data_IF_578673806150
#
_entry.id   IF_578673806150
#
_cell.length_a   1.000
_cell.length_b   1.000
_cell.length_c   1.000
_cell.angle_alpha   90.00
_cell.angle_beta   90.00
_cell.angle_gamma   90.00
#
_symmetry.space_group_name_H-M   'P 1'
#
loop_
_entity.id
_entity.type
_entity.pdbx_description
1 polymer ?
#
# COMPACT_ATOMS: atom_id res chain seq x y z
N UNK A 1 8.97 -32.21 30.96
CA UNK A 1 8.87 -30.67 30.51
C UNK A 1 9.47 -30.13 29.58
N UNK A 2 10.00 -30.50 28.31
CA UNK A 2 11.80 -29.91 28.09
C UNK A 2 11.28 -28.74 27.57
N UNK A 3 11.37 -27.54 27.67
CA UNK A 3 11.63 -26.05 27.21
C UNK A 3 12.27 -25.99 25.57
N UNK A 4 11.17 -25.80 24.65
CA UNK A 4 12.17 -25.78 23.48
C UNK A 4 13.17 -24.87 23.47
N UNK A 5 14.63 -25.34 23.07
CA UNK A 5 15.78 -24.30 23.23
C UNK A 5 14.83 -22.68 22.47
N UNK A 6 15.53 -22.14 23.19
CA UNK A 6 14.88 -20.31 22.78
C UNK A 6 15.42 -20.55 21.04
N UNK A 7 14.23 -20.52 20.01
CA UNK A 7 14.47 -19.16 18.56
C UNK A 7 13.48 -18.54 18.60
N UNK A 8 12.97 -17.28 17.96
CA UNK A 8 12.40 -16.70 17.94
C UNK A 8 11.45 -17.34 16.43
N UNK A 9 10.05 -17.99 17.41
CA UNK A 9 8.58 -18.42 16.34
C UNK A 9 8.24 -17.15 16.21
N UNK A 10 8.72 -16.31 14.82
CA UNK A 10 8.03 -15.54 14.36
C UNK A 10 6.48 -16.40 13.94
N UNK A 11 5.43 -15.60 14.16
CA UNK A 11 4.14 -15.93 13.67
C UNK A 11 4.14 -15.67 12.09
N UNK A 12 4.51 -16.45 11.54
CA UNK A 12 5.04 -16.76 9.96
C UNK A 12 3.73 -16.11 9.41
N UNK A 13 2.58 -17.03 9.15
CA UNK A 13 1.55 -17.12 8.98
C UNK A 13 0.48 -15.32 9.24
N UNK A 14 0.93 -15.12 10.69
CA UNK A 14 0.44 -13.70 10.57
C UNK A 14 0.78 -12.69 10.18
N UNK A 15 2.62 -12.63 9.57
CA UNK A 15 3.59 -11.65 8.88
C UNK A 15 2.55 -11.80 7.68
N UNK A 16 2.33 -13.20 6.81
CA UNK A 16 2.41 -13.06 5.41
C UNK A 16 0.35 -12.81 5.23
N UNK A 17 0.06 -12.84 6.07
CA UNK A 17 -1.65 -12.63 6.24
C UNK A 17 -1.63 -11.02 6.38
N UNK A 18 -0.88 -9.88 7.00
CA UNK A 18 -0.44 -8.87 7.18
C UNK A 18 -0.06 -8.34 6.25
N UNK A 19 1.15 -8.84 5.43
CA UNK A 19 1.46 -8.60 3.78
C UNK A 19 -0.01 -8.84 2.66
N UNK A 20 -0.64 -9.50 3.38
CA UNK A 20 -1.52 -10.07 2.35
C UNK A 20 -3.02 -8.44 2.74
N UNK A 21 -3.20 -8.29 4.02
CA UNK A 21 -4.32 -7.16 3.92
C UNK A 21 -3.46 -5.80 3.47
N UNK A 22 -2.17 -5.32 3.33
CA UNK A 22 -1.87 -4.12 2.70
C UNK A 22 -1.68 -4.46 1.68
N UNK A 23 -1.75 -5.39 0.61
CA UNK A 23 -2.10 -5.96 -0.51
C UNK A 23 -3.39 -5.40 -1.18
N UNK A 24 -4.46 -6.41 -0.16
CA UNK A 24 -5.75 -5.54 -0.36
C UNK A 24 -6.18 -4.22 -0.05
N UNK A 25 -5.63 -4.09 0.66
CA UNK A 25 -5.89 -2.59 1.34
C UNK A 25 -5.16 -1.38 0.06
N UNK A 26 -4.13 -1.46 -0.36
CA UNK A 26 -3.59 -1.12 -1.76
C UNK A 26 -4.90 -0.90 -2.83
N UNK A 27 -5.06 -2.22 -2.95
CA UNK A 27 -5.72 -2.43 -4.29
C UNK A 27 -6.80 -1.74 -4.11
N UNK A 28 -7.74 -0.91 -2.98
CA UNK A 28 -8.28 -0.60 -2.83
C UNK A 28 -8.32 0.88 -2.98
N UNK A 29 -7.12 1.36 -2.83
CA UNK A 29 -6.74 2.64 -2.57
C UNK A 29 -6.43 3.17 -3.83
N UNK A 30 -6.01 2.08 -4.86
CA UNK A 30 -5.33 2.36 -6.15
C UNK A 30 -7.07 2.80 -6.92
N UNK A 31 -7.88 1.78 -6.70
CA UNK A 31 -9.30 1.60 -7.26
C UNK A 31 -10.00 3.36 -7.03
N UNK A 32 -9.94 3.97 -5.60
CA UNK A 32 -10.36 5.08 -5.63
C UNK A 32 -9.98 5.81 -6.45
N UNK A 33 -8.37 5.94 -6.20
CA UNK A 33 -7.74 6.93 -7.05
C UNK A 33 -8.40 6.81 -8.67
N UNK A 34 -8.18 6.00 -9.31
CA UNK A 34 -8.21 5.67 -10.49
C UNK A 34 -10.33 5.81 -10.76
N UNK A 35 -10.97 5.55 -9.70
CA UNK A 35 -12.66 6.17 -9.82
C UNK A 35 -12.30 7.89 -9.67
N UNK A 36 -11.82 8.35 -8.98
CA UNK A 36 -11.52 10.23 -8.75
C UNK A 36 -11.04 10.50 -10.08
N UNK A 37 -10.13 9.65 -10.77
CA UNK A 37 -9.43 10.09 -11.95
C UNK A 37 -10.52 10.94 -13.23
N UNK A 38 -11.09 9.05 -13.24
CA UNK A 38 -12.45 9.93 -14.05
C UNK A 38 -13.93 10.48 -13.53
N UNK A 39 -13.64 10.70 -12.51
CA UNK A 39 -14.67 11.85 -12.62
C UNK A 39 -14.13 13.24 -12.81
N UNK A 40 -12.73 13.40 -12.64
CA UNK A 40 -12.17 14.12 -12.91
C UNK A 40 -12.07 14.67 -14.81
N UNK A 41 -11.98 13.53 -15.58
CA UNK A 41 -11.97 13.69 -16.76
C UNK A 41 -13.34 13.60 -17.62
N UNK A 42 -14.33 12.96 -16.35
CA UNK A 42 -16.04 13.21 -17.28
C UNK A 42 -16.60 14.75 -16.88
N UNK A 43 -16.57 15.00 -15.70
CA UNK A 43 -16.52 16.68 -15.18
C UNK A 43 -15.20 17.57 -16.05
N UNK A 44 -15.83 17.63 -17.25
CA UNK A 44 -15.26 19.33 -18.14
C UNK A 44 -15.83 20.55 -17.55
N UNK A 45 -15.37 21.60 -17.56
CA UNK A 45 -15.70 23.04 -17.29
C UNK A 45 -16.97 23.14 -16.32
N UNK A 46 -16.91 22.92 -14.65
CA UNK A 46 -18.44 22.92 -14.40
C UNK A 46 -18.74 24.51 -13.92
N UNK A 47 -17.90 25.11 -14.38
CA UNK A 47 -17.47 26.59 -13.17
C UNK A 47 -18.25 27.52 -14.12
N UNK A 48 -19.16 28.47 -13.97
CA UNK A 48 -19.80 29.56 -14.75
C UNK A 48 -19.06 30.62 -14.64
N UNK A 49 -18.98 31.52 -15.46
CA UNK A 49 -18.37 33.03 -15.94
C UNK A 49 -17.86 33.91 -15.04
N UNK A 50 -18.26 33.29 -13.29
CA UNK A 50 -17.62 34.88 -12.62
C UNK A 50 -16.33 34.46 -12.42
N UNK A 51 -15.34 35.37 -11.41
CA UNK A 51 -14.16 35.47 -10.90
C UNK A 51 -13.77 34.25 -10.55
N UNK A 52 -15.25 33.71 -9.55
CA UNK A 52 -14.19 32.38 -9.03
C UNK A 52 -14.12 31.51 -9.56
N UNK A 53 -14.98 30.88 -10.32
CA UNK A 53 -15.13 30.15 -11.55
C UNK A 53 -13.44 30.14 -12.64
N UNK A 54 -13.28 31.57 -12.82
CA UNK A 54 -11.90 31.33 -13.27
C UNK A 54 -10.76 31.22 -12.81
N UNK A 55 -10.64 31.75 -10.83
CA UNK A 55 -10.00 31.47 -10.64
C UNK A 55 -9.81 29.97 -10.16
N UNK A 56 -10.99 29.22 -9.81
CA UNK A 56 -10.94 27.60 -9.36
C UNK A 56 -10.10 27.25 -11.04
N UNK A 57 -10.80 27.17 -11.87
CA UNK A 57 -10.71 26.85 -13.23
C UNK A 57 -8.72 27.19 -13.53
N UNK A 58 -8.23 28.00 -13.26
CA UNK A 58 -6.76 27.93 -13.08
C UNK A 58 -6.16 27.40 -12.47
N UNK A 59 -6.50 27.08 -10.71
CA UNK A 59 -6.09 26.23 -10.01
C UNK A 59 -6.45 24.50 -10.28
N UNK A 60 -6.83 24.30 -10.81
CA UNK A 60 -8.02 22.95 -10.97
C UNK A 60 -6.95 22.35 -11.16
N UNK A 61 -5.84 22.39 -12.77
CA UNK A 61 -5.73 21.17 -12.69
C UNK A 61 -4.16 20.60 -11.89
N UNK A 62 -3.22 21.89 -10.82
CA UNK A 62 -2.79 21.95 -9.97
C UNK A 62 -3.38 21.36 -8.46
N UNK A 63 -5.03 21.35 -8.69
CA UNK A 63 -5.83 20.65 -7.15
C UNK A 63 -5.63 18.99 -8.15
N UNK A 64 -5.88 18.77 -8.66
CA UNK A 64 -6.33 17.42 -9.10
C UNK A 64 -4.89 16.90 -9.13
N UNK A 65 -3.80 17.79 -9.69
CA UNK A 65 -2.24 16.76 -9.48
C UNK A 65 -2.11 16.47 -8.14
N UNK A 66 -2.31 17.57 -7.24
CA UNK A 66 -1.97 17.42 -5.80
C UNK A 66 -2.68 16.21 -4.77
N UNK A 67 -3.86 15.68 -5.34
CA UNK A 67 -4.86 14.92 -4.91
C UNK A 67 -4.40 13.46 -5.55
N UNK A 68 -4.14 13.07 -6.42
CA UNK A 68 -3.67 12.23 -7.57
C UNK A 68 -2.43 11.57 -6.71
N UNK A 69 -1.26 12.73 -6.78
CA UNK A 69 0.15 12.40 -5.87
C UNK A 69 -0.10 12.09 -4.82
N UNK A 70 -0.92 12.46 -3.88
CA UNK A 70 -1.31 11.89 -2.49
C UNK A 70 -1.86 10.73 -2.45
N UNK A 71 -2.95 9.89 -3.31
CA UNK A 71 -3.17 8.87 -3.77
C UNK A 71 -1.97 7.83 -4.00
N UNK A 72 -0.84 8.07 -4.73
CA UNK A 72 0.01 7.75 -5.50
C UNK A 72 1.27 7.28 -4.46
N UNK A 73 1.47 8.55 -3.47
CA UNK A 73 2.45 8.54 -2.81
C UNK A 73 1.68 7.34 -1.46
N UNK A 74 0.74 7.15 -1.38
CA UNK A 74 -0.14 6.12 -0.18
C UNK A 74 0.22 4.82 -0.50
N UNK A 75 -0.05 4.70 -1.76
CA UNK A 75 -0.46 3.34 -2.25
C UNK A 75 0.82 2.77 -2.64
N UNK A 76 2.38 3.72 -2.79
CA UNK A 76 3.40 3.51 -2.64
C UNK A 76 3.92 2.84 -1.37
N UNK A 77 3.39 3.84 -0.51
CA UNK A 77 3.96 3.09 0.71
C UNK A 77 3.31 1.97 1.33
N UNK A 78 2.01 1.64 1.29
CA UNK A 78 1.28 0.30 1.30
C UNK A 78 2.03 -0.85 0.84
N UNK A 79 2.54 -0.67 0.05
CA UNK A 79 3.62 -1.56 -1.44
C UNK A 79 5.11 -1.64 -0.89
N UNK A 80 5.44 -0.22 -0.26
CA UNK A 80 6.49 -0.70 0.63
C UNK A 80 6.12 -1.49 2.16
N UNK A 81 5.71 -1.19 2.59
CA UNK A 81 5.33 -2.26 3.65
C UNK A 81 5.09 -3.53 3.83
N UNK A 82 4.17 -4.17 2.77
CA UNK A 82 3.39 -4.88 2.20
C UNK A 82 4.90 -6.27 2.32
N UNK A 83 5.96 -5.08 0.79
CA UNK A 83 7.20 -6.10 0.87
C UNK A 83 8.50 -6.03 1.77
N UNK A 84 8.26 -5.32 2.44
CA UNK A 84 8.87 -5.59 3.77
C UNK A 84 8.85 -6.62 4.75
N UNK A 85 7.52 -6.91 4.90
CA UNK A 85 6.60 -8.12 5.35
C UNK A 85 6.98 -9.39 4.68
N UNK A 86 6.77 -9.33 3.35
CA UNK A 86 6.95 -10.21 2.81
C UNK A 86 8.19 -11.02 2.95
N UNK A 87 9.48 -10.10 2.65
CA UNK A 87 10.90 -9.84 2.77
C UNK A 87 11.40 -10.49 4.29
N UNK A 88 10.57 -10.13 5.48
CA UNK A 88 10.88 -10.64 6.74
C UNK A 88 10.19 -11.85 6.65
N UNK A 89 9.16 -12.51 6.18
CA UNK A 89 8.80 -13.90 6.25
C UNK A 89 9.80 -14.77 5.44
N UNK A 90 10.22 -14.49 4.54
CA UNK A 90 11.02 -14.92 3.36
C UNK A 90 12.37 -15.59 4.43
N UNK A 91 12.44 -14.51 5.29
CA UNK A 91 14.34 -14.29 5.97
C UNK A 91 13.89 -15.55 7.07
N UNK A 92 12.48 -15.32 7.79
CA UNK A 92 12.22 -16.15 8.99
C UNK A 92 12.27 -17.97 7.77
N UNK A 93 11.79 -18.04 7.01
CA UNK A 93 11.31 -19.37 6.11
C UNK A 93 12.69 -20.06 5.93
N UNK A 94 13.58 -19.25 5.64
CA UNK A 94 14.35 -19.51 5.36
C UNK A 94 15.59 -20.08 6.46
N UNK A 95 15.65 -19.28 7.62
CA UNK A 95 16.28 -19.50 9.00
C UNK A 95 15.99 -20.74 9.71
N UNK A 96 14.37 -20.90 9.40
CA UNK A 96 14.11 -22.52 9.75
C UNK A 96 14.44 -23.38 9.16
N UNK A 97 14.23 -23.24 7.60
CA UNK A 97 15.04 -24.10 7.04
C UNK A 97 16.50 -24.57 7.15
N UNK A 98 17.57 -23.50 7.36
CA UNK A 98 18.91 -23.37 7.63
C UNK A 98 18.98 -24.25 8.93
N UNK A 99 18.37 -23.95 9.79
CA UNK A 99 18.33 -24.39 11.33
C UNK A 99 17.94 -25.95 11.49
N UNK A 100 17.30 -26.63 10.63
CA UNK A 100 16.82 -27.77 10.17
C UNK A 100 17.96 -28.99 9.30
N UNK A 101 18.93 -29.18 9.77
CA UNK A 101 20.31 -29.60 9.53
C UNK A 101 20.48 -31.21 10.04
N UNK A 102 20.46 -32.19 9.38
CA UNK A 102 19.82 -33.70 10.25
C UNK A 102 21.51 -33.75 11.21
N UNK A 103 21.71 -34.34 12.10
CA UNK A 103 22.17 -34.43 12.98
C UNK A 103 21.87 -34.64 14.43
N UNK A 104 20.88 -35.82 14.45
CA UNK A 104 21.03 -36.52 15.90
C UNK A 104 20.55 -37.56 15.27
#
# INVERSE_FOLDING_TARGET
>A
MTQPSGGYYAALTGIRRRAQDFAEQRDYIEGERAALEQVFLQEGRPLGDDQYGAELERNLPTIKESILDAFTAYVDELESVRGRLAASADGYQAAEHAGTLPGV
#
